data_IF_985288994324
#
_entry.id   IF_985288994324
#
_cell.length_a   1.000
_cell.length_b   1.000
_cell.length_c   1.000
_cell.angle_alpha   90.00
_cell.angle_beta   90.00
_cell.angle_gamma   90.00
#
_symmetry.space_group_name_H-M   'P 1'
#
loop_
_entity.id
_entity.type
_entity.pdbx_description
1 polymer ?
#
# COMPACT_ATOMS: atom_id res chain seq x y z
N UNK A 1 -33.67 28.73 26.44
CA UNK A 1 -33.35 28.87 25.09
C UNK A 1 -32.06 29.05 24.50
N UNK A 2 -30.87 29.24 25.31
CA UNK A 2 -29.43 29.31 24.93
C UNK A 2 -29.32 27.84 24.91
N UNK A 3 -29.27 27.20 26.33
CA UNK A 3 -29.42 25.73 26.60
C UNK A 3 -29.66 24.87 25.25
N UNK A 4 -30.64 24.67 24.64
CA UNK A 4 -31.01 24.37 23.50
C UNK A 4 -29.96 24.10 22.38
N UNK A 5 -30.12 25.20 22.21
CA UNK A 5 -28.41 25.70 20.82
C UNK A 5 -27.86 25.62 20.85
N UNK A 6 -27.17 25.50 22.42
CA UNK A 6 -25.57 24.39 22.59
C UNK A 6 -25.80 23.20 22.68
N UNK A 7 -26.91 22.33 22.85
CA UNK A 7 -26.94 20.86 22.57
C UNK A 7 -27.36 20.63 21.00
N UNK A 8 -27.66 21.15 20.20
CA UNK A 8 -28.28 21.09 18.79
C UNK A 8 -26.40 21.40 18.28
N UNK A 9 -25.90 22.18 18.31
CA UNK A 9 -24.68 22.48 17.95
C UNK A 9 -23.77 20.96 18.50
N UNK A 10 -23.88 20.52 19.33
CA UNK A 10 -23.05 19.25 20.22
C UNK A 10 -23.64 18.00 19.03
N UNK A 11 -25.01 18.22 18.45
CA UNK A 11 -25.14 17.49 17.90
C UNK A 11 -24.85 16.80 16.34
N UNK A 12 -24.46 17.94 15.73
CA UNK A 12 -23.98 18.38 14.72
C UNK A 12 -22.65 18.52 14.88
N UNK A 13 -21.60 18.32 15.36
CA UNK A 13 -19.91 17.96 16.04
C UNK A 13 -19.89 16.53 15.84
N UNK A 14 -20.88 15.80 16.26
CA UNK A 14 -21.26 14.24 16.31
C UNK A 14 -21.48 14.04 15.40
N UNK A 15 -22.11 14.04 14.64
CA UNK A 15 -22.42 13.84 13.22
C UNK A 15 -21.03 14.13 11.86
N UNK A 16 -20.52 14.84 12.14
CA UNK A 16 -19.37 15.72 11.47
C UNK A 16 -18.24 14.35 12.07
N UNK A 17 -18.13 13.89 13.09
CA UNK A 17 -16.44 12.88 13.66
C UNK A 17 -17.39 11.54 12.56
N UNK A 18 -18.32 11.37 12.36
CA UNK A 18 -18.98 9.72 12.11
C UNK A 18 -18.24 9.95 10.33
N UNK A 19 -18.80 11.15 9.89
CA UNK A 19 -18.47 10.95 8.74
C UNK A 19 -17.05 11.12 8.10
N UNK A 20 -16.19 11.04 8.92
CA UNK A 20 -14.38 11.05 8.65
C UNK A 20 -14.13 9.59 9.04
N UNK A 21 -14.65 8.75 9.54
CA UNK A 21 -14.32 7.04 9.56
C UNK A 21 -14.74 6.59 7.75
N UNK A 22 -15.49 7.07 7.24
CA UNK A 22 -15.78 6.71 5.87
C UNK A 22 -14.62 6.78 4.99
N UNK A 23 -13.97 7.72 5.05
CA UNK A 23 -12.86 7.81 3.92
C UNK A 23 -11.31 6.44 3.89
N UNK A 24 -11.65 5.52 5.09
CA UNK A 24 -10.47 4.22 4.29
C UNK A 24 -10.51 3.58 3.21
N UNK A 25 -11.47 3.45 2.61
CA UNK A 25 -12.00 2.77 1.43
C UNK A 25 -11.31 3.93 0.21
N UNK A 26 -10.97 5.25 0.34
CA UNK A 26 -10.78 5.88 -0.51
C UNK A 26 -9.51 5.84 -1.01
N UNK A 27 -8.49 5.90 0.65
CA UNK A 27 -6.86 5.83 0.85
C UNK A 27 -7.01 3.90 0.06
N UNK A 28 -7.56 3.20 0.04
CA UNK A 28 -6.96 1.86 -0.44
C UNK A 28 -6.89 1.96 -2.17
N UNK A 29 -7.90 2.71 -2.98
CA UNK A 29 -7.79 3.09 -4.22
C UNK A 29 -7.14 4.09 -4.51
N UNK A 30 -6.31 5.19 -3.83
CA UNK A 30 -5.20 5.42 -4.21
C UNK A 30 -3.60 4.91 -4.49
N UNK A 31 -4.35 3.65 -3.36
CA UNK A 31 -2.85 3.23 -2.93
C UNK A 31 -2.31 2.24 -4.06
N UNK A 32 -3.19 1.54 -4.78
CA UNK A 32 -2.97 0.96 -6.30
C UNK A 32 -2.36 1.24 -7.24
N UNK A 33 -2.41 3.11 -7.71
CA UNK A 33 -1.64 3.51 -8.24
C UNK A 33 -0.04 3.53 -7.98
N UNK A 34 0.24 4.29 -6.25
CA UNK A 34 1.38 4.00 -5.70
C UNK A 34 1.99 3.10 -5.31
N UNK A 35 1.53 1.94 -5.13
CA UNK A 35 2.15 0.56 -5.56
C UNK A 35 2.56 -0.09 -6.46
N UNK A 36 2.04 0.02 -7.53
CA UNK A 36 2.73 0.46 -8.90
C UNK A 36 3.76 0.74 -9.15
N UNK A 37 4.20 2.52 -8.93
CA UNK A 37 4.93 3.05 -8.98
C UNK A 37 5.93 2.46 -8.35
N UNK A 38 5.40 2.07 -7.11
CA UNK A 38 6.80 1.79 -5.88
C UNK A 38 7.62 0.37 -6.43
N UNK A 39 6.37 -0.27 -7.24
CA UNK A 39 7.55 -1.54 -7.51
C UNK A 39 8.41 -1.65 -8.56
N UNK A 40 7.82 -0.49 -9.53
CA UNK A 40 8.69 -0.17 -10.56
C UNK A 40 9.57 0.51 -10.53
N UNK A 41 9.93 1.07 -9.20
CA UNK A 41 11.03 1.93 -8.72
C UNK A 41 11.91 0.72 -7.71
N UNK A 42 11.40 0.06 -7.03
CA UNK A 42 12.19 -0.74 -6.44
C UNK A 42 12.76 -2.04 -7.43
N UNK A 43 11.89 -2.50 -8.84
CA UNK A 43 12.75 -3.37 -9.71
C UNK A 43 14.10 -2.53 -10.12
N UNK A 44 13.70 -1.40 -10.50
CA UNK A 44 14.56 -0.55 -11.06
C UNK A 44 16.21 0.11 -9.93
N UNK A 45 15.83 -0.74 -8.93
CA UNK A 45 17.08 -0.25 -7.85
C UNK A 45 17.71 -1.29 -7.32
N UNK A 46 17.04 -2.72 -7.93
CA UNK A 46 17.53 -4.11 -7.87
C UNK A 46 18.11 -4.02 -9.23
N UNK A 47 18.01 -4.04 -9.96
CA UNK A 47 18.26 -4.22 -11.60
C UNK A 47 19.30 -3.32 -12.01
N UNK A 48 19.01 -2.02 -11.98
CA UNK A 48 20.30 -0.82 -12.87
C UNK A 48 20.90 -0.45 -11.88
N UNK A 49 20.75 -0.11 -10.57
CA UNK A 49 21.61 0.25 -9.26
C UNK A 49 22.07 -0.67 -8.48
N UNK A 50 22.04 -2.35 -8.91
CA UNK A 50 22.61 -3.22 -7.99
C UNK A 50 22.28 -3.26 -6.01
N UNK A 51 21.31 -2.49 -6.09
CA UNK A 51 20.40 -2.39 -4.48
C UNK A 51 20.40 -3.69 -4.31
N UNK A 52 20.68 -4.23 -3.07
CA UNK A 52 20.50 -5.65 -2.00
C UNK A 52 18.55 -5.52 -2.23
N UNK A 53 18.28 -6.52 -2.40
CA UNK A 53 16.79 -6.71 -1.64
C UNK A 53 16.45 -5.95 -0.28
N UNK A 54 17.21 -6.38 0.51
CA UNK A 54 16.29 -6.20 1.92
C UNK A 54 17.33 -4.44 1.79
N UNK A 55 18.02 -4.04 0.75
CA UNK A 55 18.15 -2.27 1.25
C UNK A 55 17.04 -1.55 0.67
N UNK A 56 16.41 -1.90 -0.39
CA UNK A 56 16.13 -1.28 -1.56
C UNK A 56 14.49 -0.29 -0.66
N UNK A 57 13.86 -0.38 0.64
CA UNK A 57 12.91 0.10 0.87
C UNK A 57 13.82 1.41 1.99
N UNK A 58 15.08 1.23 2.58
CA UNK A 58 16.05 2.17 3.07
C UNK A 58 16.25 3.17 1.91
N UNK A 59 16.77 2.57 0.66
CA UNK A 59 17.35 3.50 -0.29
C UNK A 59 16.54 4.01 -1.06
N UNK A 60 14.64 3.74 -0.95
CA UNK A 60 13.53 4.29 -1.82
C UNK A 60 12.82 5.53 -0.27
N UNK A 61 13.21 5.19 0.56
CA UNK A 61 12.86 6.21 1.50
C UNK A 61 14.05 7.67 1.43
N UNK A 62 14.75 7.30 1.30
CA UNK A 62 16.61 8.46 0.90
C UNK A 62 15.72 9.26 -0.33
N UNK A 63 15.83 8.66 -1.75
CA UNK A 63 15.53 8.49 -2.85
C UNK A 63 14.46 9.17 -3.28
N UNK A 64 13.44 9.08 -2.70
CA UNK A 64 11.89 8.83 -2.89
C UNK A 64 10.67 9.30 -1.85
N UNK A 65 10.94 9.89 -0.65
CA UNK A 65 10.29 10.10 0.41
C UNK A 65 9.38 10.67 0.23
N UNK A 66 8.69 10.88 -0.70
CA UNK A 66 7.54 11.72 -1.31
C UNK A 66 6.66 10.36 -1.08
N UNK A 67 6.96 9.59 -2.00
CA UNK A 67 6.10 7.69 -2.60
C UNK A 67 6.35 6.94 -1.31
N UNK A 68 7.21 7.10 -0.54
CA UNK A 68 7.56 6.25 0.80
C UNK A 68 6.25 6.54 1.42
N UNK A 69 6.26 7.81 2.06
CA UNK A 69 5.32 8.21 2.87
C UNK A 69 3.71 7.73 2.63
N UNK A 70 3.22 7.42 1.46
CA UNK A 70 1.87 7.27 1.20
C UNK A 70 2.01 5.39 1.65
N UNK A 71 2.95 5.28 1.83
CA UNK A 71 3.67 3.55 2.59
C UNK A 71 3.46 3.74 4.20
N UNK A 72 3.87 4.42 4.98
CA UNK A 72 4.33 4.61 6.72
C UNK A 72 3.53 3.48 7.17
N UNK A 73 2.48 3.57 6.81
CA UNK A 73 1.52 2.71 8.07
C UNK A 73 1.14 1.57 7.39
N UNK A 74 2.07 0.68 6.50
CA UNK A 74 1.83 -0.27 6.00
C UNK A 74 3.25 -0.93 6.24
N UNK A 75 3.16 -1.96 6.38
CA UNK A 75 4.64 -3.18 6.25
C UNK A 75 4.96 -3.56 4.66
N UNK A 76 6.16 -3.66 4.06
CA UNK A 76 6.46 -3.73 2.80
C UNK A 76 7.08 -4.88 2.58
N UNK A 77 7.32 -5.44 1.98
CA UNK A 77 7.73 -7.34 1.69
C UNK A 77 8.32 -6.97 0.37
N UNK A 78 10.10 -7.26 0.25
CA UNK A 78 9.95 -7.08 -1.55
C UNK A 78 10.74 -8.10 -1.46
N UNK A 79 10.50 -9.25 -2.57
CA UNK A 79 11.39 -10.48 -2.89
C UNK A 79 11.80 -9.99 -4.37
N UNK A 80 12.95 -10.66 -5.26
CA UNK A 80 13.36 -10.83 -6.64
C UNK A 80 13.61 -12.20 -7.06
N UNK A 81 12.70 -12.50 -8.01
CA UNK A 81 12.69 -14.07 -8.18
C UNK A 81 12.21 -13.77 -9.55
N UNK A 82 13.13 -14.67 -10.52
CA UNK A 82 13.10 -14.77 -12.33
C UNK A 82 13.08 -13.20 -12.64
N UNK A 83 13.86 -12.29 -12.56
CA UNK A 83 14.02 -11.12 -13.12
C UNK A 83 12.91 -10.03 -12.98
N UNK A 84 11.85 -10.43 -11.49
CA UNK A 84 10.58 -9.89 -11.50
C UNK A 84 10.80 -9.51 -9.97
N UNK A 85 10.54 -8.18 -9.76
CA UNK A 85 10.58 -7.48 -8.44
C UNK A 85 9.15 -7.67 -8.24
N UNK A 86 8.64 -8.23 -6.81
CA UNK A 86 7.27 -8.76 -6.00
C UNK A 86 7.45 -7.39 -4.73
N UNK A 87 6.18 -6.44 -4.94
CA UNK A 87 6.29 -5.67 -3.78
C UNK A 87 4.74 -6.34 -2.72
N UNK A 88 4.76 -6.25 -1.83
CA UNK A 88 3.69 -7.19 -1.03
C UNK A 88 3.53 -6.19 -0.30
N UNK A 89 2.05 -5.23 0.45
CA UNK A 89 2.09 -4.35 1.45
C UNK A 89 0.92 -4.92 2.52
N UNK A 90 1.34 -5.09 3.28
CA UNK A 90 0.44 -5.94 4.82
C UNK A 90 0.21 -4.54 6.12
N UNK A 91 -1.01 -4.93 7.15
CA UNK A 91 -1.05 -4.10 7.49
C UNK A 91 -1.95 -5.35 8.32
N UNK A 92 -1.65 -5.07 10.10
CA UNK A 92 -1.92 -5.64 11.28
C UNK A 92 -1.82 -7.14 10.68
N UNK A 93 -0.56 -7.59 10.05
CA UNK A 93 -0.29 -8.96 9.88
C UNK A 93 -1.31 -9.69 8.91
N UNK A 94 -1.92 -8.88 8.53
CA UNK A 94 -2.70 -9.32 6.41
C UNK A 94 -2.33 -8.85 5.28
N UNK A 95 -2.15 -8.87 4.60
CA UNK A 95 -1.94 -9.07 3.17
C UNK A 95 -3.02 -8.66 2.67
N UNK A 96 -2.50 -6.87 2.01
CA UNK A 96 -3.49 -6.09 1.53
C UNK A 96 -3.44 -5.87 0.08
N UNK A 97 -2.41 -5.76 -0.62
CA UNK A 97 -1.99 -6.02 -2.21
C UNK A 97 -0.64 -6.49 -2.53
N UNK A 98 -0.34 -7.15 -3.12
CA UNK A 98 0.94 -7.70 -3.91
C UNK A 98 1.07 -6.80 -5.85
N UNK A 99 2.09 -6.85 -5.74
CA UNK A 99 2.39 -6.52 -6.93
C UNK A 99 3.77 -6.94 -7.68
N UNK A 100 3.48 -6.94 -8.78
CA UNK A 100 4.83 -7.81 -9.50
C UNK A 100 5.31 -6.19 -10.86
N UNK A 101 6.52 -5.58 -10.75
CA UNK A 101 7.49 -5.42 -11.55
C UNK A 101 6.78 -5.08 -13.56
N UNK A 102 6.14 -6.68 -13.64
CA UNK A 102 5.82 -6.97 -14.53
C UNK A 102 4.63 -5.64 -14.88
N UNK A 103 4.10 -5.29 -16.54
CA UNK A 103 3.06 -4.87 -16.99
C UNK A 103 1.55 -5.57 -16.43
N UNK A 104 1.85 -6.74 -16.47
CA UNK A 104 0.60 -7.10 -16.35
C UNK A 104 0.02 -6.78 -14.67
N UNK A 105 -1.54 -6.14 -14.51
CA UNK A 105 -2.27 -6.45 -13.90
C UNK A 105 -3.16 -7.15 -12.81
N UNK A 106 -2.67 -7.52 -11.91
CA UNK A 106 -2.56 -8.79 -11.18
C UNK A 106 -3.30 -8.10 -9.72
N UNK A 107 -4.22 -8.41 -9.98
CA UNK A 107 -5.87 -7.58 -9.32
C UNK A 107 -5.78 -8.74 -8.11
N UNK A 108 -4.71 -8.97 -7.24
CA UNK A 108 -5.20 -9.01 -6.05
C UNK A 108 -5.33 -8.69 -4.61
N UNK A 109 -6.49 -8.42 -4.65
CA UNK A 109 -7.03 -7.31 -3.90
C UNK A 109 -7.33 -8.59 -2.40
N UNK A 110 -6.53 -8.43 -1.39
CA UNK A 110 -6.28 -10.08 -0.55
C UNK A 110 -7.46 -9.01 0.96
N UNK A 111 -7.81 -7.76 0.37
CA UNK A 111 -8.36 -7.05 2.02
C UNK A 111 -10.01 -8.38 2.42
N UNK A 112 -10.47 -8.50 1.10
CA UNK A 112 -11.97 -8.71 1.29
C UNK A 112 -11.75 -10.16 1.73
N UNK A 113 -10.65 -11.33 1.82
CA UNK A 113 -10.35 -12.93 1.83
C UNK A 113 -9.06 -12.94 3.31
N UNK A 114 -8.81 -11.76 3.87
CA UNK A 114 -8.26 -11.79 5.34
C UNK A 114 -7.25 -13.04 5.69
N UNK A 115 -6.13 -12.47 4.54
CA UNK A 115 -5.15 -13.71 4.14
C UNK A 115 -3.94 -12.77 5.30
N UNK A 116 -2.85 -14.11 5.63
CA UNK A 116 -1.65 -13.27 6.13
C UNK A 116 -1.01 -13.06 5.11
N UNK A 117 -0.30 -12.12 6.34
CA UNK A 117 1.29 -11.20 5.62
C UNK A 117 2.31 -12.21 5.19
N UNK A 118 1.96 -12.40 3.72
CA UNK A 118 3.10 -12.95 2.86
C UNK A 118 2.75 -13.20 1.59
N UNK A 119 3.74 -13.54 1.01
CA UNK A 119 3.97 -13.81 -0.49
C UNK A 119 2.83 -14.70 -1.13
N UNK A 120 1.79 -14.14 -1.71
CA UNK A 120 0.84 -15.28 -2.51
C UNK A 120 1.23 -16.06 -4.20
N UNK A 121 2.33 -14.93 -4.44
CA UNK A 121 2.91 -15.15 -5.93
C UNK A 121 4.23 -15.69 -5.82
N UNK A 122 3.69 -17.20 -6.45
CA UNK A 122 4.49 -18.22 -6.25
C UNK A 122 5.39 -18.43 -7.62
N UNK A 123 6.52 -18.49 -7.87
CA UNK A 123 7.18 -18.32 -9.19
C UNK A 123 6.58 -17.15 -10.03
N UNK A 124 6.81 -16.04 -9.98
CA UNK A 124 6.28 -14.97 -10.68
C UNK A 124 6.52 -15.09 -12.21
N UNK A 125 6.00 -14.76 -12.94
CA UNK A 125 6.10 -15.22 -14.56
C UNK A 125 5.29 -13.65 -15.50
N UNK A 126 6.22 -13.49 -15.89
CA UNK A 126 5.49 -12.27 -16.43
C UNK A 126 4.99 -12.37 -18.08
N UNK A 127 3.74 -12.94 -18.40
CA UNK A 127 3.53 -13.32 -19.70
C UNK A 127 3.17 -12.31 -20.44
N UNK A 128 3.41 -12.50 -21.58
CA UNK A 128 3.43 -11.01 -22.74
C UNK A 128 2.13 -11.52 -23.71
#
# INVERSE_FOLDING_TARGET
MEITLKKSLFIILLIGLTGCSLKSNDDLIELKPNLNNLTKRANNAIERKGVAVNDVAGFLMTKDPILMENFKDYDLKIKYENQITVVLICKDNKAIYEDLSCDLQIDNDYTNDNKECGFYVQNPICEK
#
